data_IF_225547167810
#
_entry.id   IF_225547167810
#
_cell.length_a   1.000
_cell.length_b   1.000
_cell.length_c   1.000
_cell.angle_alpha   90.00
_cell.angle_beta   90.00
_cell.angle_gamma   90.00
#
_symmetry.space_group_name_H-M   'P 1'
#
loop_
_entity.id
_entity.type
_entity.pdbx_description
1 polymer ?
#
# COMPACT_ATOMS: atom_id res chain seq x y z
N UNK A 1 -3.26 -0.53 -13.73
CA UNK A 1 -2.77 0.45 -12.93
C UNK A 1 -1.54 0.09 -11.70
N UNK A 2 -2.09 -0.50 -10.73
CA UNK A 2 -1.30 -1.17 -9.55
C UNK A 2 0.08 -2.06 -10.16
N UNK A 3 0.09 -2.95 -11.30
CA UNK A 3 1.58 -3.50 -11.59
C UNK A 3 2.30 -2.23 -11.66
N UNK A 4 1.91 -0.98 -12.95
CA UNK A 4 2.71 -0.01 -13.31
C UNK A 4 3.60 0.51 -12.77
N UNK A 5 2.36 1.26 -11.40
CA UNK A 5 2.79 1.74 -11.02
C UNK A 5 3.44 1.35 -9.60
N UNK A 6 3.52 0.13 -8.81
CA UNK A 6 4.54 -0.26 -8.32
C UNK A 6 6.03 -0.29 -8.97
N UNK A 7 6.14 -0.88 -10.31
CA UNK A 7 7.52 -0.62 -10.71
C UNK A 7 7.90 0.76 -10.87
N UNK A 8 7.08 1.94 -11.50
CA UNK A 8 7.54 3.21 -11.72
C UNK A 8 7.90 3.67 -10.25
N UNK A 9 7.34 3.83 -9.25
CA UNK A 9 7.21 4.29 -8.09
C UNK A 9 8.29 3.59 -6.80
N UNK A 10 8.34 2.24 -6.89
CA UNK A 10 9.54 1.25 -6.21
C UNK A 10 10.15 0.64 -6.72
N UNK A 11 10.35 0.36 -7.96
CA UNK A 11 11.03 -0.84 -8.79
C UNK A 11 10.44 -1.78 -8.33
N UNK A 12 9.85 -2.05 -7.93
CA UNK A 12 9.02 -3.64 -7.58
C UNK A 12 8.19 -4.34 -8.70
N UNK A 13 8.24 -5.60 -9.32
CA UNK A 13 8.18 -5.87 -10.20
C UNK A 13 7.00 -7.13 -9.37
N UNK A 14 5.64 -7.24 -8.99
CA UNK A 14 5.17 -7.98 -8.28
C UNK A 14 4.85 -9.40 -9.03
N UNK A 15 5.37 -10.93 -8.74
CA UNK A 15 4.82 -11.62 -9.47
C UNK A 15 3.40 -12.05 -9.59
N UNK A 16 2.54 -12.02 -8.66
CA UNK A 16 1.11 -11.49 -8.05
C UNK A 16 0.58 -10.77 -7.34
N UNK A 17 -0.74 -10.13 -7.95
CA UNK A 17 -1.01 -9.02 -6.73
C UNK A 17 -2.74 -9.99 -6.45
N UNK A 18 -2.76 -9.90 -5.50
CA UNK A 18 -3.88 -10.37 -4.17
C UNK A 18 -4.80 -9.02 -3.98
N UNK A 19 -6.33 -9.55 -4.25
CA UNK A 19 -6.77 -8.20 -4.25
C UNK A 19 -7.64 -7.72 -3.00
N UNK A 20 -7.12 -6.84 -1.96
CA UNK A 20 -7.78 -6.68 -0.68
C UNK A 20 -8.62 -6.34 -0.25
N UNK A 21 -9.24 -5.08 -1.35
CA UNK A 21 -10.45 -4.66 -0.91
C UNK A 21 -10.70 -3.50 -1.94
N UNK A 22 -11.98 -2.88 -2.13
CA UNK A 22 -12.35 -1.69 -3.20
C UNK A 22 -12.85 -0.94 -2.18
N UNK A 23 -12.75 0.79 -1.77
CA UNK A 23 -13.56 1.53 -1.25
C UNK A 23 -13.99 3.26 -2.09
N UNK A 24 -14.33 3.97 -2.14
CA UNK A 24 -14.31 5.32 -1.90
C UNK A 24 -13.57 5.92 -1.16
N UNK A 25 -12.82 6.52 -1.25
CA UNK A 25 -11.73 7.34 -0.45
C UNK A 25 -12.74 8.67 0.32
N UNK A 26 -13.11 9.26 -0.60
CA UNK A 26 -14.44 10.11 -0.03
C UNK A 26 -15.85 10.07 -1.08
N UNK A 27 -16.49 9.53 -0.51
CA UNK A 27 -18.08 9.45 -1.67
C UNK A 27 -18.68 10.50 -1.69
N UNK A 28 -18.74 11.65 -1.14
CA UNK A 28 -19.48 12.62 -1.02
C UNK A 28 -18.51 14.16 -1.78
N UNK A 29 -17.29 13.50 -2.12
CA UNK A 29 -16.50 14.59 -3.00
C UNK A 29 -15.62 14.07 -4.47
N UNK A 30 -15.85 12.66 -4.71
CA UNK A 30 -15.62 11.99 -5.76
C UNK A 30 -16.07 10.44 -5.93
N UNK A 31 -16.56 10.33 -6.92
CA UNK A 31 -17.08 8.90 -7.29
C UNK A 31 -15.94 7.87 -7.56
N UNK A 32 -14.28 8.53 -7.60
CA UNK A 32 -13.10 7.32 -7.69
C UNK A 32 -13.10 6.68 -6.62
N UNK A 33 -13.08 4.94 -7.16
CA UNK A 33 -12.92 4.32 -5.99
C UNK A 33 -11.17 4.07 -5.95
N UNK A 34 -10.98 3.63 -4.73
CA UNK A 34 -9.28 2.59 -4.45
C UNK A 34 -9.84 1.46 -4.36
N UNK A 35 -8.34 1.00 -4.84
CA UNK A 35 -8.41 -0.73 -5.62
C UNK A 35 -7.30 -1.36 -5.18
N UNK A 36 -7.11 -1.39 -3.36
CA UNK A 36 -5.83 -2.32 -2.93
C UNK A 36 -5.78 -3.77 -3.00
N UNK A 37 -4.50 -3.72 -3.27
CA UNK A 37 -3.72 -5.45 -3.23
C UNK A 37 -3.00 -5.32 -2.61
N UNK A 38 -2.07 -6.74 -2.63
CA UNK A 38 -1.50 -7.42 -1.52
C UNK A 38 -0.37 -8.13 -2.61
N UNK A 39 0.99 -7.57 -2.77
CA UNK A 39 2.14 -8.33 -2.90
C UNK A 39 3.09 -8.70 -1.94
N UNK A 40 3.15 -9.92 -1.99
CA UNK A 40 3.86 -11.32 -0.78
C UNK A 40 5.19 -11.17 -1.54
N UNK A 41 5.35 -11.50 -2.94
CA UNK A 41 6.79 -11.63 -3.38
C UNK A 41 7.00 -10.52 -4.59
N UNK A 42 8.14 -9.97 -4.65
CA UNK A 42 8.48 -9.04 -5.96
C UNK A 42 10.07 -8.94 -6.11
N UNK A 43 10.81 -9.07 -7.04
CA UNK A 43 11.96 -9.02 -7.65
C UNK A 43 11.82 -7.49 -8.57
N UNK A 44 13.34 -7.20 -8.13
CA UNK A 44 13.95 -5.30 -8.66
C UNK A 44 13.58 -5.95 -10.40
N UNK A 45 12.98 -4.41 -10.70
CA UNK A 45 12.18 -3.52 -11.63
C UNK A 45 12.94 -2.50 -11.95
N UNK A 46 12.58 -1.39 -12.37
CA UNK A 46 13.16 0.07 -12.82
C UNK A 46 12.42 1.11 -12.14
N UNK A 47 12.67 1.73 -11.22
CA UNK A 47 12.00 2.53 -10.43
C UNK A 47 12.28 4.21 -11.46
N UNK A 48 11.12 4.89 -11.58
CA UNK A 48 11.05 6.13 -12.79
C UNK A 48 11.41 7.04 -11.45
N UNK A 49 12.49 7.83 -11.30
CA UNK A 49 12.85 9.23 -10.04
C UNK A 49 13.08 10.11 -10.36
N UNK A 50 13.00 10.63 -12.31
CA UNK A 50 13.09 12.15 -12.20
C UNK A 50 11.79 12.49 -12.63
N UNK A 51 10.43 12.66 -12.20
CA UNK A 51 9.67 13.17 -12.33
C UNK A 51 9.55 14.76 -11.05
N UNK A 52 10.15 15.56 -11.04
CA UNK A 52 9.82 16.84 -10.50
C UNK A 52 8.57 16.82 -9.71
N UNK A 53 7.56 16.23 -10.14
CA UNK A 53 5.97 16.49 -9.35
C UNK A 53 5.69 15.42 -8.72
N UNK A 54 6.68 14.06 -8.86
CA UNK A 54 6.41 12.71 -7.80
C UNK A 54 7.75 12.73 -7.13
N UNK A 55 7.81 12.99 -5.63
CA UNK A 55 9.04 12.85 -4.70
C UNK A 55 8.51 11.97 -4.01
N UNK A 56 8.44 10.19 -4.48
CA UNK A 56 8.64 9.65 -3.63
C UNK A 56 10.03 8.88 -2.68
N UNK A 57 9.80 8.38 -1.60
CA UNK A 57 10.85 7.84 -1.23
C UNK A 57 10.41 6.21 -0.43
N UNK A 58 11.28 5.39 -0.77
CA UNK A 58 11.28 4.23 -0.01
C UNK A 58 11.25 3.78 0.73
N UNK A 59 10.15 3.16 1.65
CA UNK A 59 10.85 2.79 3.37
C UNK A 59 10.57 1.26 3.38
N UNK A 60 11.10 0.49 4.05
CA UNK A 60 11.11 -0.78 4.72
C UNK A 60 11.50 -0.79 5.87
N UNK A 61 9.95 -1.33 7.07
CA UNK A 61 10.39 -1.40 7.74
C UNK A 61 9.24 -3.08 8.73
N UNK A 62 9.46 -3.60 9.59
CA UNK A 62 8.76 -4.21 9.98
C UNK A 62 7.47 -3.93 10.36
N UNK A 63 6.16 -5.42 10.31
CA UNK A 63 4.89 -5.08 10.07
C UNK A 63 4.57 -4.51 11.59
N UNK A 64 5.14 -5.34 12.41
CA UNK A 64 5.10 -4.65 13.35
C UNK A 64 5.13 -3.22 13.94
N UNK A 65 6.47 -2.40 13.36
CA UNK A 65 7.10 -1.11 13.16
C UNK A 65 5.79 -0.43 12.51
N UNK A 66 4.82 -0.31 11.86
CA UNK A 66 3.65 0.07 10.83
C UNK A 66 2.99 0.03 11.48
N UNK A 67 2.93 -1.18 12.47
CA UNK A 67 1.05 -1.03 13.18
C UNK A 67 1.58 -0.36 14.45
N UNK A 68 2.64 0.32 15.07
CA UNK A 68 2.88 1.03 16.05
C UNK A 68 2.41 2.56 15.83
N UNK A 69 3.68 2.67 14.52
CA UNK A 69 3.26 3.93 13.62
C UNK A 69 1.45 4.64 13.16
N UNK A 70 0.57 3.28 13.13
CA UNK A 70 -0.76 3.65 12.83
C UNK A 70 -1.41 3.95 14.21
N UNK A 71 -0.72 3.19 15.41
CA UNK A 71 -1.07 3.48 16.79
C UNK A 71 -0.99 5.13 17.57
N UNK A 72 0.34 5.17 17.11
CA UNK A 72 1.06 6.38 17.41
C UNK A 72 0.16 7.63 16.77
N UNK A 73 -0.65 7.31 15.89
CA UNK A 73 -0.96 8.38 14.92
C UNK A 73 -0.34 8.90 13.47
N UNK A 74 1.17 8.55 13.88
CA UNK A 74 2.03 9.10 12.25
C UNK A 74 1.93 8.41 11.52
N UNK A 75 0.78 7.24 11.08
CA UNK A 75 0.29 6.98 9.81
C UNK A 75 -0.61 7.23 9.67
N UNK A 76 -1.55 8.05 9.39
CA UNK A 76 -3.04 8.21 8.89
C UNK A 76 -3.12 8.17 8.12
N UNK A 77 -2.82 7.88 6.26
CA UNK A 77 -3.06 7.49 5.49
C UNK A 77 -4.43 5.91 5.05
N UNK A 78 -5.54 7.05 4.77
CA UNK A 78 -6.90 5.80 4.82
C UNK A 78 -6.61 4.69 4.22
N UNK A 79 -5.51 4.65 2.49
CA UNK A 79 -5.10 3.90 2.16
C UNK A 79 -4.22 2.53 2.58
N UNK A 80 -3.26 2.96 3.56
CA UNK A 80 -2.43 2.35 4.20
C UNK A 80 -3.69 1.53 5.13
N UNK A 81 -4.16 2.55 5.76
CA UNK A 81 -5.03 1.70 7.24
C UNK A 81 -6.10 0.47 6.64
N UNK A 82 -6.76 0.71 5.88
CA UNK A 82 -7.86 -0.08 5.09
C UNK A 82 -6.84 -1.39 4.72
N UNK A 83 -5.65 -0.76 3.79
CA UNK A 83 -4.63 -2.65 3.15
C UNK A 83 -4.32 -3.09 4.39
N UNK A 84 -3.64 -2.39 5.21
CA UNK A 84 -3.20 -3.51 6.59
C UNK A 84 -4.31 -3.96 7.30
N UNK A 85 -5.63 -3.44 7.93
CA UNK A 85 -6.60 -3.72 8.27
C UNK A 85 -7.41 -5.02 7.26
N UNK A 86 -7.41 -5.00 6.29
CA UNK A 86 -8.26 -6.31 5.17
C UNK A 86 -6.94 -6.98 5.20
N UNK A 87 -5.91 -7.14 4.45
CA UNK A 87 -4.91 -7.99 5.27
C UNK A 87 -4.83 -9.08 5.97
N UNK A 88 -5.39 -8.20 7.42
CA UNK A 88 -5.19 -8.68 8.58
C UNK A 88 -6.43 -10.06 8.65
N UNK A 89 -7.70 -9.38 8.37
CA UNK A 89 -8.94 -10.38 8.13
C UNK A 89 -9.28 -11.02 7.24
N UNK A 90 -7.95 -10.49 6.10
CA UNK A 90 -8.27 -12.11 5.32
C UNK A 90 -7.38 -13.21 5.84
N UNK A 91 -6.63 -13.04 6.89
CA UNK A 91 -5.36 -13.86 7.08
C UNK A 91 -4.41 -14.14 6.07
N UNK A 92 -4.21 -12.95 5.52
CA UNK A 92 -3.07 -13.00 4.79
C UNK A 92 -1.87 -12.12 5.10
N UNK A 93 -1.77 -11.41 6.12
CA UNK A 93 -1.19 -10.89 7.10
C UNK A 93 -1.40 -11.46 8.59
N UNK A 94 -0.50 -11.28 9.68
CA UNK A 94 -0.48 -11.30 11.05
C UNK A 94 -1.83 -10.37 11.67
N UNK A 95 -2.65 -10.67 12.51
CA UNK A 95 -3.67 -9.52 13.02
C UNK A 95 -2.94 -8.33 13.47
N UNK A 96 -3.51 -7.35 13.43
CA UNK A 96 -3.21 -5.75 13.60
C UNK A 96 -2.96 -5.84 15.29
N UNK A 97 -1.38 -5.34 15.43
CA UNK A 97 -1.08 -5.20 16.35
C UNK A 97 -1.30 -3.69 17.11
N UNK A 98 -2.31 -2.67 17.25
CA UNK A 98 -2.45 -1.85 17.70
C UNK A 98 -3.49 -2.05 19.41
#
# INVERSE_FOLDING_TARGET
AARRELEEELGLIADALTPLHVFAMNPGRSVGKTHLFLATAARRGHAVTDDPAEQVRSARMPLAELDRLIAEGEILDPTLLVARTMAAAKGLLPPVGI
#
